data_IF_213973992044
#
_entry.id   IF_213973992044
#
_cell.length_a   1.000
_cell.length_b   1.000
_cell.length_c   1.000
_cell.angle_alpha   90.00
_cell.angle_beta   90.00
_cell.angle_gamma   90.00
#
_symmetry.space_group_name_H-M   'P 1'
#
loop_
_entity.id
_entity.type
_entity.pdbx_description
1 polymer ?
#
# COMPACT_ATOMS: atom_id res chain seq x y z
N UNK A 1 -22.13 -6.09 1.79
CA UNK A 1 -21.05 -6.33 0.52
C UNK A 1 -20.02 -6.94 1.82
N UNK A 2 -19.61 -8.19 1.11
CA UNK A 2 -18.28 -8.67 1.95
C UNK A 2 -17.30 -7.96 1.79
N UNK A 3 -16.61 -7.98 3.31
CA UNK A 3 -14.74 -7.41 3.00
C UNK A 3 -14.14 -8.56 3.10
N UNK A 4 -13.31 -8.61 2.65
CA UNK A 4 -12.21 -9.31 2.12
C UNK A 4 -11.07 -8.57 2.97
N UNK A 5 -10.49 -9.31 4.31
CA UNK A 5 -9.17 -8.91 4.82
C UNK A 5 -8.10 -9.04 3.61
N UNK A 6 -7.20 -8.62 3.05
CA UNK A 6 -6.15 -8.68 2.51
C UNK A 6 -4.64 -8.23 3.02
N UNK A 7 -3.72 -8.89 2.53
CA UNK A 7 -2.63 -8.47 2.64
C UNK A 7 -1.74 -7.05 1.24
N UNK A 8 -1.27 -5.71 1.57
CA UNK A 8 -0.86 -4.94 0.19
C UNK A 8 0.57 -5.03 0.69
N UNK A 9 1.43 -5.27 -0.18
CA UNK A 9 2.58 -5.30 -0.49
C UNK A 9 2.78 -3.30 -0.82
N UNK A 10 3.67 -3.07 0.04
CA UNK A 10 4.07 -1.11 0.03
C UNK A 10 5.40 -0.86 -0.96
N UNK A 11 5.98 -0.58 -1.87
CA UNK A 11 7.00 -0.11 -2.44
C UNK A 11 7.40 1.51 -2.30
N UNK A 12 8.39 2.13 -2.24
CA UNK A 12 8.37 3.25 -2.49
C UNK A 12 8.23 3.64 -4.25
N UNK A 13 8.18 5.02 -4.44
CA UNK A 13 8.34 5.25 -6.01
C UNK A 13 9.47 5.14 -6.75
N UNK A 14 10.90 5.53 -6.05
CA UNK A 14 12.07 5.30 -6.41
C UNK A 14 12.99 4.76 -5.60
N UNK A 15 14.06 3.43 -5.94
CA UNK A 15 14.91 2.97 -5.46
C UNK A 15 14.45 1.46 -4.86
N UNK A 16 13.48 0.53 -5.72
CA UNK A 16 12.94 -0.57 -5.50
C UNK A 16 13.71 -1.73 -5.27
N UNK A 17 15.11 -1.59 -5.82
CA UNK A 17 16.13 -2.56 -6.00
C UNK A 17 16.64 -2.38 -4.72
N UNK A 18 16.77 -1.40 -3.72
CA UNK A 18 17.48 -1.88 -2.55
C UNK A 18 16.33 -1.45 -0.87
N UNK A 19 15.47 -0.83 -1.56
CA UNK A 19 14.40 -0.83 -0.12
C UNK A 19 13.44 -2.09 0.31
N UNK A 20 13.31 -1.91 1.71
CA UNK A 20 12.40 -3.30 2.12
C UNK A 20 11.31 -3.01 2.09
N UNK A 21 10.25 -4.07 1.56
CA UNK A 21 9.24 -4.19 1.54
C UNK A 21 8.12 -4.10 2.58
N UNK A 22 7.24 -2.90 2.85
CA UNK A 22 6.26 -2.93 3.54
C UNK A 22 5.14 -3.70 3.27
N UNK A 23 4.44 -4.16 4.18
CA UNK A 23 2.93 -4.94 4.02
C UNK A 23 2.04 -3.88 4.88
N UNK A 24 1.27 -3.62 4.49
CA UNK A 24 -0.52 -3.40 5.21
C UNK A 24 -1.10 -4.05 5.26
N UNK A 25 -2.10 -4.33 6.22
CA UNK A 25 -3.61 -5.10 6.13
C UNK A 25 -4.83 -4.02 6.15
N UNK A 26 -4.99 -4.70 4.80
CA UNK A 26 -6.62 -4.14 4.22
C UNK A 26 -7.74 -4.67 4.03
N UNK A 27 -8.95 -3.98 4.86
CA UNK A 27 -10.30 -4.44 4.61
C UNK A 27 -10.89 -3.99 3.27
N UNK A 28 -10.90 -4.68 2.51
CA UNK A 28 -11.39 -4.16 0.81
C UNK A 28 -12.68 -4.96 0.94
N UNK A 29 -13.64 -4.22 -0.25
CA UNK A 29 -14.74 -5.27 -0.68
C UNK A 29 -14.56 -5.43 -1.74
N UNK A 30 -13.95 -5.37 -2.80
CA UNK A 30 -13.51 -5.98 -4.14
C UNK A 30 -12.13 -6.36 -4.28
N UNK A 31 -11.38 -7.13 -5.13
CA UNK A 31 -9.74 -7.23 -4.84
C UNK A 31 -9.46 -6.98 -6.21
N UNK A 32 -9.57 -5.36 -6.09
CA UNK A 32 -9.45 -4.56 -7.70
C UNK A 32 -8.67 -3.32 -7.39
N UNK A 33 -7.82 -2.53 -8.50
CA UNK A 33 -7.59 -1.47 -8.41
C UNK A 33 -7.72 -0.35 -7.89
N UNK A 34 -9.26 -0.42 -7.55
CA UNK A 34 -10.01 1.04 -7.22
C UNK A 34 -10.20 0.60 -5.74
N UNK A 35 -11.04 -0.22 -5.54
CA UNK A 35 -11.03 -0.47 -3.87
C UNK A 35 -9.84 -0.62 -3.09
N UNK A 36 -8.49 -1.53 -3.98
CA UNK A 36 -7.16 -1.01 -3.07
C UNK A 36 -7.16 0.27 -2.78
N UNK A 37 -7.05 1.58 -3.46
CA UNK A 37 -6.78 2.12 -3.94
C UNK A 37 -7.71 3.53 -2.97
N UNK A 38 -8.78 3.46 -2.52
CA UNK A 38 -9.65 3.64 -1.62
C UNK A 38 -9.45 3.31 -0.47
N UNK A 39 -9.46 2.03 -0.18
CA UNK A 39 -8.86 1.13 1.48
C UNK A 39 -7.72 1.56 1.69
N UNK A 40 -6.46 1.80 1.24
CA UNK A 40 -5.66 1.45 0.90
C UNK A 40 -4.90 3.97 1.27
N UNK A 41 -5.65 4.67 0.45
CA UNK A 41 -5.89 5.82 1.21
C UNK A 41 -6.62 6.47 2.35
N UNK A 42 -7.48 5.20 2.66
CA UNK A 42 -8.18 5.78 3.58
C UNK A 42 -7.45 5.33 5.16
N UNK A 43 -6.87 3.99 4.59
CA UNK A 43 -5.46 3.93 6.36
C UNK A 43 -5.04 4.67 6.16
N UNK A 44 -3.61 5.38 4.99
CA UNK A 44 -2.93 6.53 5.39
C UNK A 44 -3.67 7.89 5.74
N UNK A 45 -4.64 8.16 5.50
CA UNK A 45 -5.68 9.11 5.95
C UNK A 45 -5.50 9.02 7.84
N UNK A 46 -6.14 8.09 7.75
CA UNK A 46 -6.53 7.41 9.37
C UNK A 46 -4.87 8.08 10.11
N UNK A 47 -4.12 8.00 9.52
CA UNK A 47 -2.44 7.73 10.23
C UNK A 47 -2.15 9.38 10.19
N UNK A 48 -2.95 10.31 9.63
CA UNK A 48 -2.77 11.82 9.14
C UNK A 48 -1.88 12.35 7.94
N UNK A 49 -1.43 10.89 7.35
CA UNK A 49 -1.00 11.14 5.85
C UNK A 49 -1.50 11.31 4.65
N UNK A 50 -1.91 12.58 4.14
CA UNK A 50 -2.19 12.53 2.74
C UNK A 50 -1.70 12.39 1.80
N UNK A 51 -1.80 12.12 0.99
CA UNK A 51 -1.40 12.09 -0.39
C UNK A 51 0.11 10.49 -0.32
N UNK A 52 -0.19 9.59 0.38
CA UNK A 52 0.88 8.37 0.43
C UNK A 52 0.79 7.88 -0.91
N UNK A 53 -0.42 7.88 -1.95
CA UNK A 53 -0.40 6.57 -2.70
C UNK A 53 0.14 7.14 -4.19
N UNK A 54 0.92 6.68 -4.91
CA UNK A 54 1.83 7.33 -6.31
C UNK A 54 0.48 6.64 -6.70
N UNK A 55 0.38 5.08 -6.74
CA UNK A 55 -0.27 3.95 -7.67
C UNK A 55 -0.27 3.32 -7.07
N UNK A 56 -1.15 2.13 -7.66
CA UNK A 56 -1.48 0.91 -7.51
C UNK A 56 -0.90 -0.13 -9.03
N UNK A 57 0.14 -1.19 -8.71
CA UNK A 57 0.29 -2.21 -10.07
C UNK A 57 0.22 -3.32 -9.36
N UNK A 58 0.44 -4.28 -10.45
CA UNK A 58 0.27 -5.68 -10.06
C UNK A 58 1.47 -6.57 -10.87
N UNK A 59 1.89 -7.36 -10.24
CA UNK A 59 3.27 -8.37 -10.58
C UNK A 59 2.52 -9.69 -10.69
N UNK A 60 3.01 -10.91 -10.85
CA UNK A 60 2.91 -12.40 -10.49
C UNK A 60 2.77 -12.68 -8.81
N UNK A 61 2.91 -11.82 -8.46
CA UNK A 61 2.34 -11.95 -6.79
C UNK A 61 1.72 -11.12 -6.36
N UNK A 62 0.64 -10.85 -7.11
CA UNK A 62 -0.27 -9.81 -6.87
C UNK A 62 -0.05 -8.52 -7.03
N UNK A 63 -1.23 -7.45 -6.29
CA UNK A 63 -1.52 -5.85 -6.07
C UNK A 63 -0.27 -5.77 -5.77
N UNK A 64 0.42 -4.35 -5.62
CA UNK A 64 0.94 -4.09 -4.61
C UNK A 64 1.28 -2.40 -4.98
N UNK A 65 1.26 -1.57 -3.72
CA UNK A 65 0.99 -0.41 -4.01
C UNK A 65 2.50 0.95 -3.94
N UNK A 66 2.58 1.29 -5.06
CA UNK A 66 3.71 2.43 -4.66
C UNK A 66 3.41 3.38 -4.13
N UNK A 67 4.26 3.83 -2.97
CA UNK A 67 3.98 4.91 -2.38
C UNK A 67 5.16 6.25 -2.29
N UNK A 68 4.57 7.40 -1.56
CA UNK A 68 5.46 8.19 -2.34
C UNK A 68 6.73 8.20 -1.52
N UNK A 69 7.95 8.97 -2.15
CA UNK A 69 9.30 8.30 -0.90
C UNK A 69 9.07 9.35 0.14
N UNK A 70 8.41 10.27 0.21
CA UNK A 70 8.88 10.91 1.63
C UNK A 70 7.73 10.69 2.45
N UNK A 71 7.01 9.21 2.25
CA UNK A 71 6.18 9.08 3.44
C UNK A 71 6.89 7.63 3.47
N UNK A 72 7.07 7.07 2.17
CA UNK A 72 8.01 5.53 2.56
C UNK A 72 9.38 5.90 3.45
N UNK A 73 9.71 6.92 3.48
CA UNK A 73 10.93 7.53 5.05
C UNK A 73 10.57 7.42 6.33
N UNK A 74 9.00 7.45 6.23
CA UNK A 74 8.76 7.84 8.16
C UNK A 74 8.41 6.19 7.98
N UNK A 75 8.11 6.08 9.74
CA UNK A 75 7.71 4.47 10.18
C UNK A 75 6.09 4.06 10.16
N UNK A 76 5.57 3.24 9.06
CA UNK A 76 4.51 2.96 8.73
C UNK A 76 4.41 1.20 8.36
N UNK A 77 3.18 0.67 9.00
CA UNK A 77 2.99 -0.70 8.53
C UNK A 77 3.82 -1.79 9.08
N UNK A 78 4.36 -2.86 8.50
CA UNK A 78 5.19 -3.71 9.07
C UNK A 78 6.38 -4.18 7.46
N UNK A 79 7.76 -3.71 8.05
CA UNK A 79 8.66 -4.24 7.19
C UNK A 79 8.94 -5.89 7.19
N UNK A 80 9.14 -6.06 5.80
CA UNK A 80 9.83 -7.60 5.84
C UNK A 80 10.71 -7.41 5.17
N UNK A 81 12.05 -7.89 6.08
CA UNK A 81 13.26 -8.15 5.48
C UNK A 81 13.31 -9.70 4.44
#
# INVERSE_FOLDING_TARGET
MRKTLTTLRCVPRFGYDNTEVRIVELEVGELDHDSLLESLQRWFAMRGISDAVFDIDADDDGYFAIINDEVYAETWGRSLL
#
